data_IF_948067365509
#
_entry.id   IF_948067365509
#
_cell.length_a   1.000
_cell.length_b   1.000
_cell.length_c   1.000
_cell.angle_alpha   90.00
_cell.angle_beta   90.00
_cell.angle_gamma   90.00
#
_symmetry.space_group_name_H-M   'P 1'
#
loop_
_entity.id
_entity.type
_entity.pdbx_description
1 polymer ?
#
# COMPACT_ATOMS: atom_id res chain seq x y z
N UNK A 1 21.64 -2.92 -27.24
CA UNK A 1 20.78 -2.15 -26.43
C UNK A 1 20.79 -3.20 -25.29
N UNK A 2 20.02 -2.45 -23.93
CA UNK A 2 20.08 -3.44 -22.86
C UNK A 2 19.10 -3.81 -22.43
N UNK A 3 19.29 -5.16 -21.85
CA UNK A 3 17.74 -6.00 -21.63
C UNK A 3 17.20 -5.28 -20.42
N UNK A 4 17.94 -4.69 -19.76
CA UNK A 4 16.79 -3.67 -18.17
C UNK A 4 15.95 -2.30 -19.17
N UNK A 5 16.61 -2.22 -20.36
CA UNK A 5 15.88 -0.89 -21.12
C UNK A 5 14.35 -0.71 -20.49
N UNK A 6 14.14 0.45 -19.92
CA UNK A 6 12.51 0.85 -19.89
C UNK A 6 12.05 0.55 -18.54
N UNK A 7 12.55 -0.68 -17.91
CA UNK A 7 12.60 -1.05 -16.62
C UNK A 7 12.32 -0.67 -15.45
N UNK A 8 13.23 0.30 -15.23
CA UNK A 8 13.49 1.61 -14.20
C UNK A 8 11.84 1.53 -13.55
N UNK A 9 11.25 2.58 -14.25
CA UNK A 9 10.07 2.21 -13.55
C UNK A 9 9.00 1.27 -12.65
N UNK A 10 9.02 0.41 -13.37
CA UNK A 10 8.90 -1.39 -13.30
C UNK A 10 9.12 -1.57 -11.84
N UNK A 11 10.32 -1.23 -11.54
CA UNK A 11 11.14 -1.91 -10.74
C UNK A 11 10.88 -0.89 -9.22
N UNK A 12 11.16 0.47 -9.65
CA UNK A 12 10.45 1.15 -8.91
C UNK A 12 8.64 0.88 -7.97
N UNK A 13 8.03 0.35 -8.81
CA UNK A 13 7.04 0.18 -8.31
C UNK A 13 6.71 -1.04 -7.43
N UNK A 14 7.61 -1.79 -8.04
CA UNK A 14 7.64 -3.36 -6.81
C UNK A 14 9.06 -2.85 -5.84
N UNK A 15 9.82 -2.03 -5.71
CA UNK A 15 10.25 -1.29 -4.47
C UNK A 15 9.40 -1.04 -3.67
N UNK A 16 8.33 0.15 -3.73
CA UNK A 16 7.59 0.40 -3.03
C UNK A 16 6.69 -0.71 -2.38
N UNK A 17 6.81 -1.83 -2.80
CA UNK A 17 5.63 -2.70 -2.11
C UNK A 17 6.75 -4.02 -1.75
N UNK A 18 7.93 -3.99 -1.65
CA UNK A 18 9.11 -4.78 -1.29
C UNK A 18 9.10 -4.43 0.47
N UNK A 19 8.48 -3.84 1.33
CA UNK A 19 8.44 -3.72 2.68
C UNK A 19 7.45 -4.49 3.17
N UNK A 20 7.46 -4.50 4.31
CA UNK A 20 6.24 -4.85 5.18
C UNK A 20 5.42 -3.46 5.68
N UNK A 21 6.19 -2.54 6.92
CA UNK A 21 5.73 -1.55 6.55
C UNK A 21 5.06 -0.79 5.29
N UNK A 22 5.06 -0.86 4.66
CA UNK A 22 5.02 -0.21 3.31
C UNK A 22 3.56 -0.56 3.10
N UNK A 23 3.63 -1.74 2.84
CA UNK A 23 2.82 -2.77 2.46
C UNK A 23 1.59 -2.29 3.66
N UNK A 24 1.37 -1.87 4.80
CA UNK A 24 0.86 -2.08 5.76
C UNK A 24 0.06 -0.61 5.77
N UNK A 25 1.03 0.14 5.52
CA UNK A 25 0.49 1.60 4.98
C UNK A 25 -0.54 1.85 3.68
N UNK A 26 -0.19 1.05 3.14
CA UNK A 26 -1.10 0.97 1.77
C UNK A 26 -2.53 0.65 2.28
N UNK A 27 -2.43 -0.57 2.92
CA UNK A 27 -3.57 -1.34 3.41
C UNK A 27 -4.57 -0.17 4.02
N UNK A 28 -4.46 0.15 5.36
CA UNK A 28 -4.49 0.85 6.16
C UNK A 28 -5.06 2.59 5.42
N UNK A 29 -4.41 2.89 4.39
CA UNK A 29 -4.81 3.95 3.58
C UNK A 29 -6.16 3.21 2.53
N UNK A 30 -6.04 2.28 2.30
CA UNK A 30 -7.10 2.13 1.60
C UNK A 30 -8.55 2.00 2.50
N UNK A 31 -8.61 2.44 3.80
CA UNK A 31 -9.79 2.21 4.41
C UNK A 31 -9.72 3.93 4.63
N UNK A 32 -8.95 4.95 3.79
CA UNK A 32 -9.75 6.20 3.66
C UNK A 32 -8.35 7.26 3.78
N UNK A 33 -8.29 8.29 3.81
CA UNK A 33 -7.25 9.40 4.03
C UNK A 33 -6.67 9.32 5.58
N UNK A 34 -5.45 9.84 5.66
CA UNK A 34 -4.55 9.74 7.20
C UNK A 34 -4.04 10.92 7.09
N UNK A 35 -3.43 11.66 8.28
CA UNK A 35 -2.49 12.18 8.79
C UNK A 35 -1.36 11.47 9.18
N UNK A 36 -0.30 11.85 9.15
CA UNK A 36 0.97 11.08 9.10
C UNK A 36 0.90 10.73 10.48
N UNK A 37 0.13 11.73 11.78
CA UNK A 37 0.00 11.02 12.77
C UNK A 37 -0.72 9.66 13.26
N UNK A 38 -1.63 10.30 12.48
CA UNK A 38 -2.77 8.78 12.42
C UNK A 38 -1.97 7.66 12.19
N UNK A 39 -1.34 7.72 11.01
CA UNK A 39 -0.77 6.42 10.95
C UNK A 39 0.12 5.95 12.00
N UNK A 40 1.17 6.71 12.30
CA UNK A 40 1.85 6.61 13.26
C UNK A 40 1.14 5.99 14.73
N UNK A 41 0.51 6.44 14.99
CA UNK A 41 -0.86 5.76 16.16
C UNK A 41 -1.24 4.64 15.74
N UNK A 42 -2.09 3.90 14.65
CA UNK A 42 -2.34 2.72 14.45
C UNK A 42 -1.54 2.02 14.04
N UNK A 43 -0.33 2.54 13.27
CA UNK A 43 1.09 1.00 13.46
C UNK A 43 1.93 1.20 13.99
N UNK A 44 1.93 2.07 15.78
CA UNK A 44 3.04 2.28 16.46
C UNK A 44 4.22 1.83 16.04
N UNK A 45 4.75 2.65 14.98
CA UNK A 45 5.93 3.54 14.56
C UNK A 45 6.04 4.75 14.60
N UNK A 46 7.36 5.39 15.15
CA UNK A 46 7.86 6.34 14.88
C UNK A 46 7.71 7.46 13.57
N UNK A 47 7.18 8.39 13.79
CA UNK A 47 7.26 9.57 12.99
C UNK A 47 7.77 9.37 11.29
N UNK A 48 9.69 9.73 12.09
CA UNK A 48 10.61 9.81 11.17
C UNK A 48 10.08 8.49 9.90
N UNK A 49 10.37 7.37 10.74
CA UNK A 49 9.91 5.89 9.52
C UNK A 49 8.92 6.16 8.86
N UNK A 50 7.73 6.70 9.57
CA UNK A 50 6.14 6.87 8.32
C UNK A 50 6.18 7.60 7.45
N UNK A 51 7.33 9.01 7.93
CA UNK A 51 7.46 10.07 6.44
C UNK A 51 7.92 9.35 5.80
N UNK A 52 9.50 8.75 6.18
CA UNK A 52 10.49 7.97 4.94
C UNK A 52 9.88 6.85 4.25
N UNK A 53 8.72 5.96 4.72
CA UNK A 53 8.17 5.18 3.87
C UNK A 53 7.43 5.78 2.87
N UNK A 54 6.24 7.10 3.47
CA UNK A 54 4.99 7.69 2.85
C UNK A 54 6.52 8.38 1.65
N UNK A 55 7.17 9.19 1.87
CA UNK A 55 8.43 9.73 0.50
C UNK A 55 8.46 8.56 -0.29
N UNK A 56 9.00 7.68 0.21
CA UNK A 56 9.18 6.22 -1.20
C UNK A 56 7.70 5.75 -1.90
N UNK A 57 6.50 5.53 -1.21
CA UNK A 57 5.17 5.62 -1.64
C UNK A 57 5.38 6.97 -2.50
N UNK A 58 5.34 7.87 -2.14
CA UNK A 58 4.86 9.36 -3.22
C UNK A 58 5.76 9.17 -4.48
N UNK A 59 7.44 8.61 -4.25
CA UNK A 59 8.36 9.22 -5.53
C UNK A 59 7.95 7.67 -6.22
N UNK A 60 6.95 6.54 -6.10
CA UNK A 60 6.75 5.96 -6.61
C UNK A 60 5.39 6.12 -7.59
N UNK A 61 4.66 6.82 -6.94
CA UNK A 61 3.11 7.56 -7.74
C UNK A 61 2.07 6.94 -6.82
N UNK A 62 2.24 5.86 -5.93
CA UNK A 62 1.62 5.06 -5.23
C UNK A 62 0.75 5.94 -3.62
N UNK A 63 1.16 6.96 -3.34
CA UNK A 63 0.08 7.35 -2.60
C UNK A 63 0.68 9.37 -2.95
N UNK A 64 -0.56 9.92 -2.70
CA UNK A 64 -0.34 11.36 -2.95
C UNK A 64 -0.40 12.10 -1.47
N UNK A 65 -0.72 13.69 -1.39
CA UNK A 65 -0.73 14.22 -0.20
C UNK A 65 -1.26 15.35 -0.28
N UNK A 66 -2.03 16.01 0.44
CA UNK A 66 -2.67 17.47 0.46
C UNK A 66 -2.65 17.98 1.54
N UNK A 67 -2.37 19.22 1.48
CA UNK A 67 -2.56 20.37 2.71
C UNK A 67 -3.90 20.32 3.03
N UNK A 68 -3.85 20.51 4.05
CA UNK A 68 -4.59 20.37 5.38
C UNK A 68 -4.53 21.41 6.85
N UNK A 69 -4.76 22.32 6.89
CA UNK A 69 -4.14 23.23 7.72
C UNK A 69 -2.75 23.44 7.93
N UNK A 70 -1.96 22.51 8.79
CA UNK A 70 -0.64 22.77 9.04
C UNK A 70 -0.03 21.18 8.77
N UNK A 71 -1.35 20.48 8.55
CA UNK A 71 -0.72 18.69 8.39
C UNK A 71 -1.18 18.11 6.86
N UNK A 72 -0.83 17.40 6.77
CA UNK A 72 -0.73 16.71 5.03
C UNK A 72 -1.91 15.66 5.48
N UNK A 73 -2.87 15.36 4.30
CA UNK A 73 -3.13 14.46 4.51
C UNK A 73 -3.00 13.27 3.21
N UNK A 74 -2.73 11.62 3.73
CA UNK A 74 -2.15 11.14 2.91
C UNK A 74 -3.23 9.81 2.05
N UNK A 75 -3.19 9.83 1.33
CA UNK A 75 -4.22 8.99 0.42
C UNK A 75 -3.16 8.00 -0.78
N UNK A 76 -4.23 6.94 -1.04
CA UNK A 76 -3.67 6.41 -1.97
C UNK A 76 -3.87 6.97 -3.55
N UNK A 77 -3.31 7.26 -4.38
CA UNK A 77 -3.00 7.01 -5.63
C UNK A 77 -3.74 6.40 -6.73
N UNK A 78 -4.25 6.64 -7.62
CA UNK A 78 -4.51 5.50 -8.96
C UNK A 78 -5.16 4.39 -7.99
N UNK A 79 -5.96 4.33 -7.25
CA UNK A 79 -6.52 3.44 -6.34
C UNK A 79 -7.33 2.34 -6.54
N UNK A 80 -8.27 2.08 -7.62
CA UNK A 80 -8.69 1.11 -8.96
C UNK A 80 -7.50 0.54 -9.21
N UNK A 81 -6.28 0.79 -9.78
CA UNK A 81 -5.53 -0.08 -10.52
C UNK A 81 -4.55 -0.42 -9.30
N UNK A 82 -3.96 0.47 -8.69
CA UNK A 82 -3.37 -0.46 -7.18
C UNK A 82 -4.14 -1.59 -6.32
N UNK A 83 -5.56 -1.55 -6.22
CA UNK A 83 -6.66 -2.39 -6.12
C UNK A 83 -6.16 -3.49 -6.49
N UNK A 84 -6.27 -3.18 -7.85
CA UNK A 84 -6.42 -4.36 -8.48
C UNK A 84 -4.86 -5.53 -8.96
N UNK A 85 -3.77 -4.61 -8.41
CA UNK A 85 -2.71 -4.52 -8.44
C UNK A 85 -2.70 -6.23 -7.21
N UNK A 86 -2.78 -5.14 -5.86
CA UNK A 86 -2.84 -5.78 -4.68
C UNK A 86 -3.81 -6.94 -4.72
N UNK A 87 -4.70 -6.98 -5.15
CA UNK A 87 -5.98 -8.48 -5.16
C UNK A 87 -4.84 -9.61 -6.10
N UNK A 88 -4.13 -9.09 -7.63
CA UNK A 88 -3.63 -9.85 -7.93
C UNK A 88 -2.76 -11.01 -7.29
N UNK A 89 -2.15 -10.01 -6.65
CA UNK A 89 -0.82 -10.50 -5.85
C UNK A 89 -1.47 -11.18 -4.58
N UNK A 90 -2.17 -10.89 -4.18
CA UNK A 90 -3.18 -12.25 -2.87
C UNK A 90 -2.87 -13.45 -3.43
N UNK A 91 -3.91 -13.04 -4.73
CA UNK A 91 -4.08 -14.78 -5.88
C UNK A 91 -2.95 -14.95 -5.60
N UNK A 92 -1.51 -14.56 -5.99
CA UNK A 92 -0.76 -15.32 -6.89
C UNK A 92 -0.14 -16.18 -5.21
N UNK A 93 -0.16 -14.98 -4.31
CA UNK A 93 0.54 -15.55 -3.10
C UNK A 93 -0.29 -16.61 -2.50
N UNK A 94 -1.24 -16.91 -2.70
CA UNK A 94 -2.59 -17.93 -2.14
C UNK A 94 -1.90 -19.18 -2.60
N UNK A 95 -1.64 -19.05 -3.83
CA UNK A 95 -1.40 -20.51 -5.12
C UNK A 95 -0.07 -20.49 -4.62
N UNK A 96 1.09 -19.65 -4.24
CA UNK A 96 2.66 -20.31 -4.04
C UNK A 96 2.45 -20.72 -2.36
N UNK A 97 1.53 -20.67 -1.88
CA UNK A 97 1.05 -21.31 -0.19
C UNK A 97 1.14 -20.43 0.75
N UNK A 98 1.60 -18.82 0.83
CA UNK A 98 1.55 -17.67 1.16
C UNK A 98 0.81 -17.04 1.72
N UNK A 99 -0.63 -17.42 1.56
CA UNK A 99 -1.88 -16.70 1.78
C UNK A 99 -1.93 -15.33 2.69
N UNK A 100 -2.13 -13.94 2.06
CA UNK A 100 -1.88 -12.85 3.05
C UNK A 100 -3.10 -12.03 2.21
N UNK A 101 -3.98 -11.38 3.22
CA UNK A 101 -4.47 -10.39 2.69
C UNK A 101 -4.15 -8.92 2.75
N UNK A 102 -3.77 -8.31 1.49
CA UNK A 102 -2.90 -7.01 1.18
C UNK A 102 -3.95 -5.67 1.09
N UNK A 103 -5.38 -6.25 0.91
CA UNK A 103 -6.16 -4.81 0.62
C UNK A 103 -7.56 -5.22 1.79
N UNK A 104 -8.37 -4.35 2.32
CA UNK A 104 -9.68 -4.79 2.94
C UNK A 104 -10.56 -5.17 2.05
N UNK A 105 -11.37 -6.39 2.14
CA UNK A 105 -12.17 -6.77 1.80
C UNK A 105 -13.68 -6.46 2.64
N UNK A 106 -13.72 -4.84 1.97
CA UNK A 106 -14.89 -4.32 2.71
C UNK A 106 -16.23 -5.36 2.44
N UNK A 107 -16.89 -5.59 3.72
CA UNK A 107 -18.27 -6.37 3.83
C UNK A 107 -18.01 -7.51 3.19
N UNK A 108 -16.79 -8.03 3.33
CA UNK A 108 -16.28 -9.51 3.78
C UNK A 108 -16.05 -10.30 5.19
N UNK A 109 -16.53 -10.72 5.42
CA UNK A 109 -15.80 -11.73 6.07
C UNK A 109 -15.65 -13.07 5.28
N UNK A 110 -15.63 -12.59 4.99
CA UNK A 110 -14.96 -13.22 5.19
C UNK A 110 -15.64 -14.29 4.67
N UNK A 111 -15.95 -14.44 4.84
CA UNK A 111 -15.32 -15.13 4.53
C UNK A 111 -15.37 -15.35 4.04
N UNK A 112 -15.95 -15.35 4.26
CA UNK A 112 -15.62 -15.70 4.16
C UNK A 112 -15.07 -15.83 4.37
N UNK A 113 -15.34 -14.98 4.22
CA UNK A 113 -14.97 -15.04 4.11
C UNK A 113 -13.82 -15.18 3.91
N UNK A 114 -14.08 -15.33 4.39
CA UNK A 114 -13.70 -15.54 4.42
C UNK A 114 -13.65 -16.50 4.22
N UNK A 115 -13.79 -16.27 4.30
CA UNK A 115 -13.96 -16.72 4.04
C UNK A 115 -13.60 -17.40 3.80
N UNK A 116 -13.79 -17.20 3.87
CA UNK A 116 -13.43 -17.71 3.29
C UNK A 116 -13.39 -17.62 2.78
N UNK A 117 -13.05 -17.34 2.60
CA UNK A 117 -13.08 -18.05 2.50
C UNK A 117 -12.80 -18.04 1.94
#
# INVERSE_FOLDING_TARGET
>A
MSPTAGLGPAAALFHGFSDPTRLAILRHLATGEHKVRELTEHLGLAQSTVSAHLACLAGCGLVASRPVGRASLYALAAEPELHQVLAAAERLLTVTGHAVELCPHSGTPGPDGPAAA
#
